data_IF_750230468880
#
_entry.id   IF_750230468880
#
_cell.length_a   1.000
_cell.length_b   1.000
_cell.length_c   1.000
_cell.angle_alpha   90.00
_cell.angle_beta   90.00
_cell.angle_gamma   90.00
#
_symmetry.space_group_name_H-M   'P 1'
#
loop_
_entity.id
_entity.type
_entity.pdbx_description
1 polymer ?
#
# COMPACT_ATOMS: atom_id res chain seq x y z
N UNK A 1 20.65 14.96 29.81
CA UNK A 1 19.72 15.46 28.94
C UNK A 1 19.18 14.49 27.80
N UNK A 2 17.74 14.11 27.73
CA UNK A 2 17.54 13.38 26.71
C UNK A 2 17.21 14.11 25.65
N UNK A 3 17.63 14.23 24.41
CA UNK A 3 17.00 14.44 23.21
C UNK A 3 15.87 13.15 22.91
N UNK A 4 14.44 13.27 22.98
CA UNK A 4 13.74 12.75 22.26
C UNK A 4 13.93 12.80 20.55
N UNK A 5 13.91 11.65 20.16
CA UNK A 5 14.38 11.45 18.40
C UNK A 5 12.72 11.89 18.52
N UNK A 6 12.39 12.48 17.52
CA UNK A 6 10.82 12.58 17.02
C UNK A 6 10.87 12.43 15.48
N UNK A 7 11.17 10.98 15.50
CA UNK A 7 11.14 10.77 13.81
C UNK A 7 9.25 10.82 13.01
N UNK A 8 9.06 11.67 12.70
CA UNK A 8 7.94 11.98 11.85
C UNK A 8 7.93 11.02 10.67
N UNK A 9 7.67 9.64 10.34
CA UNK A 9 7.28 8.71 9.11
C UNK A 9 6.21 9.64 8.60
N UNK A 10 6.65 10.47 7.30
CA UNK A 10 5.47 11.27 6.96
C UNK A 10 4.90 10.79 5.72
N UNK A 11 4.35 9.54 6.26
CA UNK A 11 3.42 8.47 5.04
C UNK A 11 2.08 9.85 5.33
N UNK A 12 1.63 11.02 4.42
CA UNK A 12 1.14 12.02 4.40
C UNK A 12 0.17 11.26 2.84
N UNK A 13 -0.70 10.33 2.62
CA UNK A 13 -1.87 9.85 1.37
C UNK A 13 -2.82 10.95 1.76
N UNK A 14 -3.16 12.18 1.54
CA UNK A 14 -4.17 13.06 0.84
C UNK A 14 -4.61 12.77 -0.27
N UNK A 15 -5.82 11.40 -0.57
CA UNK A 15 -6.46 11.16 -1.93
C UNK A 15 -7.10 12.56 -1.91
N UNK A 16 -7.24 13.76 -2.56
CA UNK A 16 -7.72 14.40 -3.44
C UNK A 16 -8.75 13.87 -4.03
N UNK A 17 -10.41 13.03 -4.07
CA UNK A 17 -11.16 13.29 -5.29
C UNK A 17 -11.75 14.32 -6.16
N UNK A 18 -10.94 14.93 -7.09
CA UNK A 18 -12.12 15.30 -7.99
C UNK A 18 -13.05 14.75 -8.38
N UNK A 19 -14.14 15.56 -8.28
CA UNK A 19 -15.27 14.44 -8.60
C UNK A 19 -15.42 15.21 -9.82
N UNK A 20 -15.40 14.46 -10.96
CA UNK A 20 -15.48 15.36 -12.06
C UNK A 20 -15.81 13.86 -13.18
N UNK A 21 -16.94 13.32 -13.31
CA UNK A 21 -16.68 12.09 -14.68
C UNK A 21 -17.16 11.02 -14.53
N UNK A 22 -18.38 10.53 -13.70
CA UNK A 22 -19.12 9.52 -14.42
C UNK A 22 -19.30 9.22 -15.86
N UNK A 23 -18.77 8.22 -16.53
CA UNK A 23 -19.46 7.75 -18.09
C UNK A 23 -18.24 6.53 -18.15
N UNK A 24 -18.67 5.26 -18.04
CA UNK A 24 -18.23 4.50 -19.04
C UNK A 24 -16.90 3.40 -18.53
N UNK A 25 -17.34 2.84 -17.41
CA UNK A 25 -16.93 1.08 -17.13
C UNK A 25 -18.01 -0.06 -16.95
N UNK A 26 -18.02 -0.34 -18.68
CA UNK A 26 -18.86 -1.33 -18.49
C UNK A 26 -17.94 -2.63 -19.58
N UNK A 27 -17.28 -3.40 -19.36
CA UNK A 27 -16.75 -4.05 -20.52
C UNK A 27 -17.82 -5.23 -20.79
N UNK A 28 -18.30 -5.79 -22.71
CA UNK A 28 -18.80 -6.18 -22.64
C UNK A 28 -18.79 -7.98 -21.84
N UNK A 29 -19.97 -8.31 -21.68
CA UNK A 29 -19.99 -9.76 -20.96
C UNK A 29 -19.59 -11.02 -21.97
N UNK A 30 -18.88 -11.54 -22.33
CA UNK A 30 -18.85 -12.94 -23.17
C UNK A 30 -20.03 -13.37 -22.79
N UNK A 31 -20.16 -13.94 -24.64
CA UNK A 31 -21.35 -14.93 -25.19
C UNK A 31 -21.18 -16.18 -24.10
N UNK A 32 -21.88 -16.74 -23.43
CA UNK A 32 -22.01 -18.44 -22.86
C UNK A 32 -20.98 -19.40 -23.63
N UNK A 33 -19.95 -19.64 -23.10
CA UNK A 33 -19.43 -20.64 -23.30
C UNK A 33 -21.09 -22.27 -23.94
N UNK A 34 -21.16 -23.05 -24.67
CA UNK A 34 -21.79 -24.04 -25.55
C UNK A 34 -21.38 -25.27 -24.40
N UNK A 35 -22.30 -25.81 -23.34
CA UNK A 35 -22.28 -26.90 -23.41
C UNK A 35 -21.11 -28.30 -23.68
N UNK A 36 -19.83 -29.22 -23.43
CA UNK A 36 -19.16 -29.85 -23.55
C UNK A 36 -20.19 -31.27 -24.08
N UNK A 37 -19.84 -32.13 -25.29
CA UNK A 37 -20.74 -33.30 -25.79
C UNK A 37 -20.32 -34.51 -24.45
N UNK A 38 -20.89 -34.64 -24.21
CA UNK A 38 -20.93 -36.15 -23.36
C UNK A 38 -19.87 -37.04 -23.53
N UNK A 39 -18.65 -36.85 -22.15
CA UNK A 39 -17.36 -38.19 -22.49
C UNK A 39 -18.29 -39.34 -22.24
N UNK A 40 -18.30 -40.43 -23.64
CA UNK A 40 -18.07 -41.63 -23.23
C UNK A 40 -16.63 -42.09 -23.18
N UNK A 41 -16.20 -43.07 -21.92
CA UNK A 41 -15.10 -43.98 -21.60
C UNK A 41 -13.66 -43.42 -21.48
N UNK A 42 -13.00 -43.92 -20.62
CA UNK A 42 -11.64 -45.01 -19.98
C UNK A 42 -10.45 -43.92 -20.04
N UNK A 43 -9.63 -44.08 -19.04
CA UNK A 43 -8.32 -43.35 -19.11
C UNK A 43 -7.09 -43.94 -19.69
N UNK A 44 -6.83 -43.21 -19.86
CA UNK A 44 -4.79 -43.91 -20.64
C UNK A 44 -4.29 -43.01 -19.33
N UNK A 45 -3.39 -42.89 -19.02
CA UNK A 45 -2.39 -42.15 -17.94
C UNK A 45 -0.85 -42.22 -19.35
N UNK A 46 -0.94 -40.76 -19.33
CA UNK A 46 -0.22 -40.14 -20.28
C UNK A 46 0.85 -39.03 -18.82
N UNK A 47 1.11 -39.21 -18.07
CA UNK A 47 1.82 -38.14 -17.13
C UNK A 47 2.76 -37.13 -18.18
N UNK A 48 1.90 -36.31 -19.23
CA UNK A 48 2.73 -34.70 -19.44
C UNK A 48 2.99 -33.92 -18.07
N UNK A 49 4.10 -33.99 -17.48
CA UNK A 49 4.06 -32.87 -16.62
C UNK A 49 3.87 -31.73 -17.14
N UNK A 50 3.44 -30.66 -17.19
CA UNK A 50 2.64 -29.60 -17.47
C UNK A 50 3.69 -28.70 -16.91
N UNK A 51 4.83 -28.27 -17.18
CA UNK A 51 5.75 -27.54 -16.94
C UNK A 51 4.95 -26.10 -17.33
N UNK A 52 3.98 -25.46 -16.08
CA UNK A 52 3.54 -24.19 -16.40
C UNK A 52 4.65 -23.21 -16.56
N UNK A 53 4.36 -22.25 -17.67
CA UNK A 53 5.53 -21.60 -18.22
C UNK A 53 4.98 -20.66 -17.52
N UNK A 54 6.23 -20.53 -16.37
CA UNK A 54 6.36 -19.17 -15.71
C UNK A 54 6.10 -17.83 -16.51
N UNK A 55 5.06 -17.24 -16.32
CA UNK A 55 4.41 -15.96 -16.65
C UNK A 55 5.41 -14.95 -16.06
N UNK A 56 6.67 -14.47 -17.15
CA UNK A 56 7.55 -13.49 -17.03
C UNK A 56 6.93 -11.78 -17.37
N UNK A 57 7.11 -10.92 -16.64
CA UNK A 57 6.69 -9.51 -16.66
C UNK A 57 7.88 -9.49 -17.61
N UNK A 58 7.67 -7.63 -18.08
CA UNK A 58 8.87 -7.09 -19.05
C UNK A 58 8.73 -6.04 -18.47
N UNK A 59 10.46 -5.27 -19.09
CA UNK A 59 10.26 -3.55 -18.29
C UNK A 59 9.39 -3.06 -19.71
N UNK A 60 8.52 -2.35 -19.15
CA UNK A 60 7.29 -1.58 -20.17
C UNK A 60 8.66 -0.66 -21.35
N UNK A 61 7.75 -0.32 -22.72
CA UNK A 61 8.57 -0.02 -23.58
C UNK A 61 9.24 1.26 -23.61
N UNK A 62 8.22 2.13 -23.26
CA UNK A 62 9.10 3.88 -22.88
C UNK A 62 9.91 3.92 -21.92
N UNK A 63 10.49 3.20 -20.66
CA UNK A 63 11.48 3.17 -20.30
C UNK A 63 12.73 1.79 -20.61
N UNK A 64 12.48 1.51 -21.17
CA UNK A 64 13.30 0.44 -21.39
C UNK A 64 14.87 0.67 -22.21
N UNK A 65 15.85 0.13 -21.68
CA UNK A 65 16.82 0.24 -22.22
C UNK A 65 17.64 -1.00 -23.38
N UNK A 66 17.15 -1.69 -23.32
CA UNK A 66 17.27 -2.93 -24.40
C UNK A 66 16.92 -4.06 -22.93
N UNK A 67 17.45 -5.54 -23.34
CA UNK A 67 17.82 -6.75 -22.87
C UNK A 67 17.96 -6.31 -21.45
N UNK A 68 17.86 -6.85 -20.41
CA UNK A 68 18.46 -6.86 -18.89
C UNK A 68 19.19 -5.48 -18.23
N UNK A 69 18.51 -4.53 -18.87
CA UNK A 69 19.31 -3.19 -19.38
C UNK A 69 18.08 -2.42 -18.02
N UNK A 70 18.80 -1.86 -16.78
CA UNK A 70 18.40 -0.67 -15.92
C UNK A 70 17.46 0.22 -16.60
N UNK A 71 16.36 0.31 -16.60
CA UNK A 71 15.66 1.28 -17.00
C UNK A 71 16.20 2.94 -16.45
N UNK A 72 15.87 3.70 -17.67
CA UNK A 72 16.01 5.52 -17.48
C UNK A 72 14.15 5.85 -17.11
N UNK A 73 14.12 6.58 -16.14
CA UNK A 73 12.97 7.34 -15.87
C UNK A 73 13.10 9.11 -16.04
N UNK A 74 11.92 9.38 -16.86
CA UNK A 74 11.80 10.97 -16.68
C UNK A 74 10.90 10.88 -15.45
N UNK A 75 11.86 11.68 -14.08
CA UNK A 75 11.34 12.09 -12.92
C UNK A 75 10.54 13.01 -12.62
N UNK A 76 9.47 14.08 -12.54
CA UNK A 76 9.07 15.03 -11.81
C UNK A 76 9.40 15.01 -10.75
N UNK A 77 10.32 16.26 -10.32
CA UNK A 77 10.45 16.46 -8.65
C UNK A 77 9.97 17.68 -8.51
N UNK A 78 8.94 17.60 -7.73
CA UNK A 78 8.02 18.59 -7.17
C UNK A 78 8.95 19.85 -6.40
N UNK A 79 9.43 19.73 -5.79
CA UNK A 79 10.17 20.63 -5.30
C UNK A 79 10.85 21.87 -5.91
N UNK A 80 11.08 21.86 -7.15
CA UNK A 80 11.44 22.54 -8.33
C UNK A 80 10.75 22.63 -9.87
N UNK A 81 9.54 21.70 -9.57
CA UNK A 81 8.61 21.86 -10.38
C UNK A 81 9.27 21.26 -12.02
N UNK A 82 10.51 20.65 -12.07
CA UNK A 82 11.02 20.28 -13.24
C UNK A 82 11.42 18.29 -13.60
N UNK A 83 11.82 18.40 -14.48
CA UNK A 83 11.86 17.02 -14.92
C UNK A 83 13.24 16.60 -14.62
N UNK A 84 13.68 15.58 -14.39
CA UNK A 84 14.82 14.86 -14.01
C UNK A 84 14.88 13.68 -14.85
N UNK A 85 16.22 13.31 -15.54
CA UNK A 85 16.64 11.76 -15.99
C UNK A 85 17.18 11.27 -14.79
N UNK A 86 16.90 10.13 -14.56
CA UNK A 86 17.62 9.29 -13.31
C UNK A 86 17.02 7.53 -13.76
N UNK A 87 18.30 6.81 -13.17
CA UNK A 87 18.13 5.68 -13.44
C UNK A 87 17.16 5.04 -12.22
N UNK A 88 16.85 3.61 -12.89
CA UNK A 88 15.31 3.26 -11.92
C UNK A 88 16.26 3.13 -10.27
N UNK A 89 17.22 2.66 -10.26
CA UNK A 89 17.95 2.38 -8.66
C UNK A 89 18.44 3.30 -8.03
N UNK A 90 18.53 4.32 -9.09
CA UNK A 90 18.95 5.73 -8.36
C UNK A 90 16.99 6.32 -7.88
N UNK A 91 16.45 6.21 -8.85
CA UNK A 91 14.96 6.74 -8.00
C UNK A 91 14.57 5.64 -6.90
N UNK A 92 14.40 5.02 -6.77
CA UNK A 92 14.08 3.89 -5.68
C UNK A 92 15.14 3.99 -4.25
N UNK A 93 16.51 4.50 -4.19
CA UNK A 93 17.02 4.69 -3.57
C UNK A 93 16.53 5.99 -2.35
N UNK A 94 16.21 7.24 -3.10
CA UNK A 94 15.53 8.22 -2.87
C UNK A 94 13.91 7.70 -2.47
N UNK A 95 13.35 6.83 -2.98
CA UNK A 95 11.93 6.58 -2.39
C UNK A 95 12.14 5.79 -1.06
N UNK A 96 13.00 5.32 -1.18
CA UNK A 96 13.27 3.87 0.18
C UNK A 96 13.81 4.87 1.28
N UNK A 97 14.39 5.61 0.96
CA UNK A 97 15.05 6.72 2.35
C UNK A 97 14.08 7.69 2.67
N UNK A 98 12.93 8.13 1.92
CA UNK A 98 11.73 8.74 2.10
C UNK A 98 10.87 7.93 3.44
N UNK A 99 10.53 6.75 2.48
CA UNK A 99 9.71 6.20 3.43
C UNK A 99 9.89 4.95 4.27
N UNK A 100 10.74 4.71 4.47
CA UNK A 100 11.66 3.95 5.76
C UNK A 100 12.52 4.96 6.45
N UNK A 101 13.04 4.58 7.20
CA UNK A 101 13.78 4.93 8.38
C UNK A 101 15.35 4.82 7.75
N UNK A 102 16.16 4.76 7.15
CA UNK A 102 17.37 4.74 7.07
C UNK A 102 18.09 3.91 7.57
N UNK A 103 18.02 3.76 8.95
CA UNK A 103 18.88 3.00 9.91
C UNK A 103 18.21 1.48 10.21
N UNK A 104 17.22 1.48 9.57
CA UNK A 104 16.42 -0.22 9.81
C UNK A 104 17.21 -1.02 9.02
N UNK A 105 16.99 -2.54 9.44
CA UNK A 105 17.59 -3.21 8.95
C UNK A 105 17.76 -3.50 7.60
N UNK A 106 18.85 -4.15 6.80
CA UNK A 106 19.11 -3.96 5.86
C UNK A 106 18.00 -4.95 4.86
N UNK A 107 17.55 -5.97 4.93
CA UNK A 107 16.27 -6.79 4.36
C UNK A 107 15.34 -6.31 4.34
N UNK A 108 15.23 -5.75 5.28
CA UNK A 108 13.36 -4.60 5.21
C UNK A 108 13.72 -3.08 4.58
N UNK A 109 14.40 -2.67 4.70
CA UNK A 109 15.04 -1.84 3.40
C UNK A 109 14.60 -2.44 1.78
N UNK A 110 15.51 -3.51 1.82
CA UNK A 110 15.43 -4.56 0.93
C UNK A 110 13.73 -4.71 0.23
N UNK A 111 13.42 -5.03 0.66
CA UNK A 111 11.83 -5.85 0.90
C UNK A 111 10.83 -4.71 0.08
N UNK A 112 11.47 -3.34 0.81
CA UNK A 112 10.40 -1.82 0.14
C UNK A 112 11.58 -1.54 -0.40
N UNK A 113 12.53 -1.97 -1.13
CA UNK A 113 13.20 -1.36 -2.55
C UNK A 113 12.24 -2.19 -3.95
N UNK A 114 12.15 -3.61 -3.72
CA UNK A 114 11.34 -4.20 -4.36
C UNK A 114 10.40 -4.14 -4.43
N UNK A 115 9.26 -3.88 -3.54
CA UNK A 115 8.39 -3.36 -4.05
C UNK A 115 7.84 -1.93 -4.25
N UNK A 116 8.86 -0.47 -4.06
CA UNK A 116 8.90 0.32 -4.86
C UNK A 116 8.97 0.46 -5.99
N UNK A 117 10.55 -0.68 -6.72
CA UNK A 117 10.40 -0.92 -7.97
C UNK A 117 8.99 -1.92 -8.69
N UNK A 118 8.26 -2.50 -8.31
CA UNK A 118 7.56 -3.55 -8.70
C UNK A 118 6.54 -1.92 -8.65
N UNK A 119 5.82 -1.13 -7.77
CA UNK A 119 4.88 0.08 -7.87
C UNK A 119 5.46 0.90 -9.27
N UNK A 120 6.64 1.11 -9.43
CA UNK A 120 6.74 2.28 -9.93
C UNK A 120 6.85 1.29 -11.62
N UNK A 121 7.28 0.28 -12.01
CA UNK A 121 7.12 -0.39 -12.91
C UNK A 121 5.53 -0.91 -13.25
N UNK A 122 4.75 -1.19 -12.86
CA UNK A 122 3.32 -1.15 -12.51
C UNK A 122 2.53 -0.05 -12.91
N UNK A 123 2.46 1.20 -12.38
CA UNK A 123 2.27 1.77 -12.79
C UNK A 123 2.76 3.05 -14.22
N UNK A 124 4.09 2.30 -14.86
CA UNK A 124 4.18 2.97 -15.52
C UNK A 124 3.78 2.20 -16.63
N UNK A 125 3.35 0.89 -16.26
CA UNK A 125 3.13 0.00 -17.37
C UNK A 125 1.49 -0.09 -17.70
N UNK A 126 0.86 0.49 -16.78
CA UNK A 126 -0.53 0.54 -16.32
C UNK A 126 -1.34 1.82 -16.85
N UNK A 127 -0.69 2.95 -16.52
CA UNK A 127 -0.56 4.28 -16.93
C UNK A 127 -0.06 5.51 -17.31
N UNK A 128 1.02 4.96 -18.35
CA UNK A 128 1.96 5.54 -18.65
C UNK A 128 2.67 6.32 -17.41
N UNK A 129 2.85 5.87 -16.62
CA UNK A 129 3.54 6.74 -15.49
C UNK A 129 2.89 7.92 -15.00
N UNK A 130 3.16 9.13 -15.21
CA UNK A 130 2.48 10.57 -14.69
C UNK A 130 1.57 11.43 -15.76
N UNK A 131 1.17 11.20 -16.67
CA UNK A 131 0.87 11.79 -17.82
C UNK A 131 0.40 13.05 -18.03
N UNK A 132 -0.07 13.43 -17.01
CA UNK A 132 -0.29 15.17 -16.37
C UNK A 132 1.11 15.96 -16.26
N UNK A 133 2.02 15.06 -16.27
CA UNK A 133 3.26 16.02 -16.00
C UNK A 133 4.07 15.51 -16.95
N UNK A 134 3.29 14.52 -17.77
CA UNK A 134 4.53 13.95 -18.82
C UNK A 134 6.00 13.34 -18.50
N UNK A 135 5.63 12.46 -17.69
CA UNK A 135 7.05 12.07 -16.63
C UNK A 135 6.16 10.59 -16.53
N UNK A 136 7.65 9.57 -16.23
CA UNK A 136 7.36 8.20 -15.85
C UNK A 136 7.27 8.18 -14.15
N UNK A 137 7.69 8.45 -13.54
CA UNK A 137 7.42 9.12 -11.78
C UNK A 137 7.60 10.40 -11.60
N UNK A 138 7.14 10.73 -10.28
CA UNK A 138 7.11 11.71 -9.67
C UNK A 138 7.51 11.55 -8.09
N UNK A 139 8.29 12.66 -7.41
CA UNK A 139 8.81 13.01 -6.23
C UNK A 139 7.81 13.22 -5.27
N UNK A 140 6.35 13.56 -5.85
CA UNK A 140 5.12 13.88 -4.91
C UNK A 140 4.39 12.68 -4.35
N UNK A 141 4.46 12.29 -3.00
CA UNK A 141 3.27 11.39 -2.78
C UNK A 141 2.02 11.08 -3.11
N UNK A 142 1.40 12.71 -3.20
CA UNK A 142 -0.05 12.76 -3.79
C UNK A 142 0.07 11.95 -5.13
N UNK A 143 0.95 12.40 -6.01
CA UNK A 143 0.85 11.39 -7.37
C UNK A 143 1.74 10.13 -7.72
N UNK A 144 2.75 9.84 -6.64
CA UNK A 144 3.46 8.30 -6.93
C UNK A 144 3.82 8.40 -5.67
N UNK A 145 5.05 8.27 -5.65
CA UNK A 145 5.49 7.83 -4.17
C UNK A 145 6.25 9.22 -3.14
N UNK A 146 6.78 9.05 -2.09
CA UNK A 146 7.65 9.87 -1.82
C UNK A 146 8.98 9.51 -2.34
N UNK A 147 9.81 11.13 -2.38
CA UNK A 147 10.86 10.55 -2.28
C UNK A 147 12.08 11.87 -1.51
N UNK A 148 12.87 11.51 -1.02
CA UNK A 148 14.11 11.81 -0.31
C UNK A 148 15.29 11.35 -0.66
N UNK A 149 16.54 12.53 -1.63
CA UNK A 149 17.55 12.18 -1.93
C UNK A 149 18.49 12.37 -0.97
N UNK A 150 18.44 13.05 0.08
CA UNK A 150 19.32 13.43 1.17
C UNK A 150 19.26 12.79 2.62
N UNK A 151 18.37 12.07 2.31
CA UNK A 151 18.17 10.62 3.12
C UNK A 151 18.63 9.65 2.88
N UNK A 152 19.90 9.41 1.72
CA UNK A 152 20.23 7.98 0.97
C UNK A 152 21.89 8.01 2.26
N UNK A 153 21.81 7.10 2.64
CA UNK A 153 22.58 6.64 3.57
C UNK A 153 23.63 5.11 3.08
N UNK A 154 24.29 4.28 3.14
CA UNK A 154 25.07 3.61 2.84
C UNK A 154 24.29 2.06 3.05
N UNK A 155 23.58 1.94 4.03
CA UNK A 155 22.56 1.02 4.07
C UNK A 155 21.05 0.75 3.49
N UNK A 156 20.84 2.24 2.94
CA UNK A 156 19.85 2.06 1.82
C UNK A 156 20.00 2.10 0.49
N UNK A 157 21.97 1.87 0.22
CA UNK A 157 22.31 2.19 -0.71
C UNK A 157 22.70 0.46 -1.62
N UNK A 158 23.02 -0.28 0.16
CA UNK A 158 22.99 -1.50 -0.02
C UNK A 158 21.88 -2.39 -0.40
N UNK A 159 20.78 -2.17 0.59
CA UNK A 159 19.82 -2.62 0.65
C UNK A 159 19.21 -2.71 -0.98
N UNK A 160 18.81 -0.93 -1.67
CA UNK A 160 18.53 -1.28 -3.18
C UNK A 160 19.65 -1.96 -4.26
N UNK A 161 20.53 -1.82 -4.09
CA UNK A 161 22.00 -2.41 -4.49
C UNK A 161 21.48 -4.28 -4.61
N UNK A 162 21.53 -4.42 -3.41
CA UNK A 162 21.26 -6.45 -2.91
C UNK A 162 20.27 -6.56 -3.94
N UNK A 163 19.13 -5.96 -4.38
CA UNK A 163 17.77 -6.49 -4.63
C UNK A 163 17.33 -5.72 -6.21
N UNK A 164 18.55 -5.41 -7.01
CA UNK A 164 18.61 -4.69 -8.17
C UNK A 164 18.14 -5.20 -8.86
N UNK A 165 17.11 -4.68 -9.76
CA UNK A 165 16.39 -5.62 -10.93
C UNK A 165 15.29 -6.50 -10.16
N UNK A 166 14.92 -6.85 -8.95
CA UNK A 166 14.22 -7.61 -8.49
C UNK A 166 12.84 -7.04 -8.25
N UNK A 167 11.68 -7.68 -8.65
CA UNK A 167 10.30 -7.10 -8.59
C UNK A 167 9.21 -8.77 -8.66
N UNK A 168 7.91 -7.62 -7.66
CA UNK A 168 7.27 -8.79 -7.08
C UNK A 168 6.17 -8.65 -8.18
N UNK A 169 5.98 -10.43 -8.70
CA UNK A 169 4.72 -10.83 -9.58
C UNK A 169 3.89 -11.71 -9.57
N UNK A 170 3.09 -11.34 -10.22
CA UNK A 170 1.55 -12.67 -9.75
C UNK A 170 1.08 -12.57 -11.39
N UNK A 171 1.20 -13.98 -12.23
CA UNK A 171 0.40 -14.56 -12.65
C UNK A 171 0.57 -13.69 -13.98
N UNK A 172 1.96 -12.94 -14.18
CA UNK A 172 2.76 -12.55 -15.53
C UNK A 172 2.38 -10.50 -15.27
N UNK A 173 1.59 -10.27 -14.46
CA UNK A 173 1.60 -9.04 -13.84
C UNK A 173 2.25 -7.99 -12.96
N UNK A 174 3.09 -6.95 -12.59
CA UNK A 174 3.26 -6.56 -11.55
C UNK A 174 2.33 -6.78 -10.43
N UNK A 175 2.83 -6.94 -9.48
CA UNK A 175 2.15 -7.01 -7.80
C UNK A 175 2.00 -5.58 -7.65
N UNK A 176 0.59 -4.75 -6.84
CA UNK A 176 0.08 -3.75 -6.95
C UNK A 176 0.52 -3.60 -5.51
N UNK A 177 2.12 -3.02 -5.24
CA UNK A 177 2.27 -3.29 -3.87
C UNK A 177 2.01 -2.41 -3.10
N UNK A 178 0.63 -2.47 -2.33
CA UNK A 178 0.18 -1.52 -1.33
C UNK A 178 1.61 -1.74 0.27
N UNK A 179 1.16 -0.51 0.94
CA UNK A 179 1.98 -0.90 2.33
C UNK A 179 1.84 -0.13 3.30
N UNK A 180 1.61 0.43 4.64
CA UNK A 180 1.46 1.16 5.95
C UNK A 180 2.65 0.86 6.71
N UNK A 181 2.64 1.70 7.61
CA UNK A 181 3.34 1.73 8.91
C UNK A 181 3.61 0.88 9.93
N UNK A 182 2.25 0.51 10.15
CA UNK A 182 2.11 -0.52 11.45
C UNK A 182 0.58 -1.32 10.93
N UNK A 183 0.29 -2.48 10.96
CA UNK A 183 -0.99 -3.22 10.89
C UNK A 183 -1.65 -3.15 12.20
N UNK A 184 -0.65 -3.06 13.57
CA UNK A 184 -1.65 -3.71 14.25
C UNK A 184 -1.07 -5.22 14.93
N UNK A 185 -0.80 -5.94 14.57
CA UNK A 185 -0.63 -7.60 14.33
C UNK A 185 -1.04 -8.24 13.39
N UNK A 186 -2.25 -7.66 12.25
CA UNK A 186 -2.40 -8.51 10.99
C UNK A 186 -2.88 -7.66 10.16
N UNK A 187 -2.50 -7.83 8.93
CA UNK A 187 -2.66 -7.23 7.50
C UNK A 187 -4.68 -6.92 7.46
N UNK A 188 -4.70 -6.32 6.42
CA UNK A 188 -6.07 -6.49 6.25
C UNK A 188 -6.62 -6.71 4.46
N UNK A 189 -7.43 -6.86 3.90
CA UNK A 189 -7.55 -6.89 2.93
C UNK A 189 -8.08 -5.56 1.88
N UNK A 190 -7.73 -5.46 0.74
CA UNK A 190 -7.97 -3.92 -0.07
C UNK A 190 -9.39 -3.85 0.29
N UNK A 191 -10.42 -4.83 0.43
CA UNK A 191 -11.85 -3.97 0.39
C UNK A 191 -11.82 -3.16 2.01
N UNK A 192 -11.21 -4.22 3.00
CA UNK A 192 -11.41 -3.56 4.47
C UNK A 192 -10.19 -1.98 4.64
N UNK A 193 -9.35 -2.15 4.06
CA UNK A 193 -8.35 -1.15 4.77
C UNK A 193 -8.44 0.46 4.07
N UNK A 194 -8.76 0.00 2.18
CA UNK A 194 -9.01 1.04 1.19
C UNK A 194 -10.28 1.38 0.50
N UNK A 195 -11.45 0.83 1.17
CA UNK A 195 -12.32 0.44 0.75
C UNK A 195 -12.49 0.47 -0.84
N UNK A 196 -11.82 -0.54 -1.59
CA UNK A 196 -11.52 -0.97 -2.22
C UNK A 196 -12.76 -1.83 -3.49
N UNK A 197 -13.38 -0.72 -4.21
CA UNK A 197 -14.46 -1.55 -4.92
C UNK A 197 -14.11 -2.50 -6.01
N UNK A 198 -13.56 -2.96 -6.33
CA UNK A 198 -13.02 -3.58 -7.52
C UNK A 198 -12.74 -5.23 -6.62
N UNK A 199 -12.69 -6.22 -7.62
CA UNK A 199 -12.50 -7.79 -6.66
C UNK A 199 -11.00 -7.53 -6.03
N UNK A 200 -11.17 -8.19 -5.13
CA UNK A 200 -10.11 -8.50 -4.08
C UNK A 200 -8.55 -8.64 -4.71
N UNK A 201 -7.31 -8.20 -4.95
CA UNK A 201 -6.40 -8.87 -5.97
C UNK A 201 -5.93 -10.11 -5.23
N UNK A 202 -5.51 -11.20 -6.19
CA UNK A 202 -5.73 -12.40 -5.86
C UNK A 202 -4.18 -12.35 -4.95
N UNK A 203 -3.31 -11.68 -4.86
CA UNK A 203 -1.88 -11.70 -4.31
C UNK A 203 -2.24 -11.08 -2.63
N UNK A 204 -3.22 -10.32 -2.70
CA UNK A 204 -3.66 -9.35 -1.51
C UNK A 204 -4.53 -10.36 -0.10
N UNK A 205 -4.16 -10.01 1.05
CA UNK A 205 -4.60 -11.43 1.92
C UNK A 205 -4.29 -10.59 3.89
N UNK A 206 -4.81 -11.24 4.51
CA UNK A 206 -4.63 -10.90 5.98
C UNK A 206 -3.34 -11.79 6.21
N UNK A 207 -2.09 -11.28 6.70
CA UNK A 207 -1.01 -11.85 7.06
C UNK A 207 -0.62 -11.58 8.55
N UNK A 208 -0.35 -12.43 9.14
CA UNK A 208 -0.46 -12.34 10.69
C UNK A 208 1.33 -11.60 10.46
N UNK A 209 1.43 -10.83 11.36
CA UNK A 209 2.23 -9.95 11.16
C UNK A 209 3.06 -9.51 12.90
N UNK A 210 4.49 -9.51 13.13
CA UNK A 210 4.87 -9.62 14.29
C UNK A 210 5.43 -8.07 14.58
N UNK A 211 4.47 -7.21 14.05
CA UNK A 211 4.74 -5.79 14.74
C UNK A 211 4.34 -5.49 15.80
N UNK A 212 3.34 -6.22 16.60
CA UNK A 212 2.09 -5.62 17.92
C UNK A 212 3.31 -6.08 18.86
N UNK A 213 3.85 -6.75 18.89
CA UNK A 213 4.57 -7.13 20.17
C UNK A 213 6.31 -6.61 19.57
N UNK A 214 6.74 -6.54 18.63
CA UNK A 214 8.08 -6.01 18.31
C UNK A 214 8.37 -4.87 18.53
N UNK A 215 7.94 -3.41 18.10
CA UNK A 215 7.67 -2.53 18.86
C UNK A 215 7.48 -2.41 19.68
N UNK A 216 8.06 -0.65 20.25
CA UNK A 216 8.09 -0.12 21.36
C UNK A 216 6.56 0.39 22.10
N UNK A 217 5.95 0.04 23.17
CA UNK A 217 4.80 0.55 23.86
C UNK A 217 3.96 1.23 23.53
N UNK A 218 5.08 2.83 23.23
CA UNK A 218 3.93 3.85 23.18
C UNK A 218 3.96 4.09 21.74
N UNK A 219 4.41 3.57 20.85
CA UNK A 219 4.41 3.15 19.57
C UNK A 219 3.13 2.29 19.21
N UNK A 220 2.80 1.68 19.49
CA UNK A 220 1.31 0.40 19.71
C UNK A 220 0.33 1.17 19.40
N UNK A 221 -0.06 2.28 20.07
CA UNK A 221 -1.56 2.59 20.92
C UNK A 221 -1.47 4.32 20.02
N UNK A 222 -2.22 4.69 19.55
CA UNK A 222 -2.61 6.02 19.26
C UNK A 222 -3.97 6.64 20.07
N UNK A 223 -3.93 7.92 20.25
CA UNK A 223 -4.85 8.56 21.26
C UNK A 223 -5.27 9.74 20.03
N UNK A 224 -6.35 10.28 19.63
CA UNK A 224 -6.63 11.76 19.15
C UNK A 224 -8.32 12.28 19.54
N UNK A 225 -8.03 13.51 19.82
CA UNK A 225 -9.06 13.95 20.29
C UNK A 225 -9.80 15.16 18.65
N UNK A 226 -11.01 15.10 18.81
CA UNK A 226 -11.68 16.01 17.67
C UNK A 226 -12.95 16.62 18.41
N UNK A 227 -13.58 17.74 17.45
CA UNK A 227 -14.98 18.53 18.13
C UNK A 227 -15.78 17.52 17.65
N UNK A 228 -17.13 17.73 18.19
CA UNK A 228 -18.15 17.12 17.54
C UNK A 228 -18.58 17.98 16.29
N UNK A 229 -18.51 19.06 16.08
CA UNK A 229 -18.25 19.76 14.90
C UNK A 229 -17.80 19.26 13.36
N UNK A 230 -16.64 18.76 13.72
CA UNK A 230 -15.61 18.43 12.70
C UNK A 230 -15.82 16.91 12.53
N UNK A 231 -16.45 16.06 13.54
CA UNK A 231 -16.90 14.36 12.65
C UNK A 231 -18.29 14.93 11.49
N UNK A 232 -19.18 15.53 12.55
CA UNK A 232 -20.57 16.09 11.49
C UNK A 232 -20.08 16.76 10.29
N UNK A 233 -18.96 17.39 10.45
CA UNK A 233 -18.51 17.66 8.94
C UNK A 233 -18.15 16.75 8.39
N UNK A 234 -17.33 15.97 8.51
CA UNK A 234 -16.50 14.90 8.21
C UNK A 234 -17.63 14.23 7.41
N UNK A 235 -18.50 13.22 8.20
CA UNK A 235 -19.83 12.55 8.32
C UNK A 235 -20.74 13.19 6.97
N UNK A 236 -20.82 14.43 6.83
CA UNK A 236 -21.56 15.06 5.93
C UNK A 236 -21.08 15.09 4.62
N UNK A 237 -19.74 15.15 4.81
CA UNK A 237 -18.96 15.28 3.40
C UNK A 237 -18.95 13.81 2.91
N UNK A 238 -18.89 12.72 3.39
CA UNK A 238 -19.08 11.22 3.17
C UNK A 238 -20.31 10.66 2.48
N UNK A 239 -21.22 10.84 3.65
CA UNK A 239 -22.67 10.58 3.31
C UNK A 239 -23.11 11.08 2.52
N UNK A 240 -23.15 12.14 2.26
CA UNK A 240 -24.06 13.55 1.33
C UNK A 240 -25.39 14.04 2.03
N UNK A 241 -25.27 13.34 3.30
CA UNK A 241 -26.35 14.03 4.20
C UNK A 241 -26.00 14.15 5.62
N UNK A 242 -26.53 15.06 6.56
CA UNK A 242 -26.05 15.89 8.22
C UNK A 242 -26.63 14.71 8.68
N UNK A 243 -25.52 14.00 9.52
CA UNK A 243 -26.05 13.51 10.60
C UNK A 243 -26.62 13.89 11.72
N UNK A 244 -27.16 15.35 12.21
CA UNK A 244 -27.42 16.08 13.09
C UNK A 244 -26.80 16.55 13.79
N UNK A 245 -26.85 16.65 15.29
CA UNK A 245 -26.14 17.32 16.35
C UNK A 245 -25.48 15.92 16.78
N UNK A 246 -24.27 15.22 16.80
CA UNK A 246 -23.86 14.35 17.22
C UNK A 246 -23.90 14.16 18.67
N UNK A 247 -24.85 12.98 19.02
CA UNK A 247 -24.86 12.38 20.24
C UNK A 247 -23.96 10.90 20.27
N UNK A 248 -23.85 10.02 19.68
CA UNK A 248 -22.97 8.92 19.21
C UNK A 248 -22.58 8.64 18.28
N UNK A 249 -21.50 8.32 18.23
CA UNK A 249 -20.24 7.63 17.46
C UNK A 249 -19.98 6.18 17.63
N UNK A 250 -20.09 5.56 16.73
CA UNK A 250 -19.92 4.14 16.90
C UNK A 250 -19.44 3.34 16.12
N UNK A 251 -18.37 2.21 16.51
CA UNK A 251 -18.26 0.88 15.22
C UNK A 251 -19.51 0.63 13.89
N UNK A 252 -19.17 0.84 13.16
CA UNK A 252 -20.35 0.19 12.47
C UNK A 252 -20.11 -1.58 12.41
N UNK A 253 -19.99 -1.71 11.08
CA UNK A 253 -19.23 -3.27 10.58
C UNK A 253 -17.96 -3.18 11.15
N UNK A 254 -17.31 -3.98 11.58
CA UNK A 254 -15.76 -4.86 11.87
C UNK A 254 -15.67 -6.05 11.05
N UNK A 255 -14.42 -5.87 10.55
CA UNK A 255 -14.01 -7.30 10.16
C UNK A 255 -12.56 -7.58 11.07
N UNK A 256 -12.35 -8.50 11.77
CA UNK A 256 -11.22 -8.82 11.88
C UNK A 256 -10.76 -7.62 13.50
N UNK A 257 -11.42 -7.13 14.23
CA UNK A 257 -10.93 -5.67 14.84
C UNK A 257 -10.51 -4.79 14.27
N UNK A 258 -10.84 -4.29 12.83
CA UNK A 258 -10.92 -3.43 12.30
C UNK A 258 -12.43 -2.76 11.83
N UNK A 259 -12.55 -1.99 12.01
CA UNK A 259 -13.56 -1.13 11.51
C UNK A 259 -13.83 -0.85 10.14
N UNK A 260 -14.82 -1.09 9.26
CA UNK A 260 -15.16 -1.06 7.73
C UNK A 260 -16.36 0.08 7.46
N UNK A 261 -16.94 0.03 8.53
CA UNK A 261 -18.14 1.42 8.63
C UNK A 261 -18.00 1.83 10.30
N UNK A 262 -18.24 3.30 10.49
CA UNK A 262 -18.33 3.79 11.52
C UNK A 262 -20.01 4.82 11.58
N UNK A 263 -20.56 4.44 12.54
CA UNK A 263 -22.17 4.92 12.83
C UNK A 263 -22.05 6.31 13.58
N UNK A 264 -22.04 7.58 12.89
CA UNK A 264 -22.57 8.76 13.57
C UNK A 264 -23.80 8.95 14.05
N UNK A 265 -24.07 9.14 14.90
CA UNK A 265 -25.63 8.83 15.28
C UNK A 265 -26.43 7.50 14.11
N UNK A 266 -27.32 8.12 13.51
CA UNK A 266 -28.05 6.62 12.43
C UNK A 266 -27.16 6.84 10.67
N UNK A 267 -26.45 7.87 10.63
CA UNK A 267 -25.61 7.82 9.37
C UNK A 267 -24.47 7.25 9.37
N UNK A 268 -24.37 6.30 8.49
CA UNK A 268 -23.19 5.08 8.12
C UNK A 268 -21.79 6.26 7.30
N UNK A 269 -20.82 5.57 7.82
CA UNK A 269 -20.10 6.34 6.70
C UNK A 269 -19.05 4.95 6.53
N UNK A 270 -17.95 5.13 5.35
CA UNK A 270 -17.29 4.63 5.02
C UNK A 270 -15.56 4.56 6.04
N UNK A 271 -15.33 3.59 6.80
CA UNK A 271 -14.05 3.54 8.05
C UNK A 271 -12.82 4.21 7.26
N UNK A 272 -12.32 3.94 6.26
CA UNK A 272 -11.06 4.37 5.05
C UNK A 272 -11.22 5.65 4.86
N UNK A 273 -12.52 5.84 4.57
CA UNK A 273 -12.21 7.06 4.01
C UNK A 273 -12.99 8.68 5.31
N UNK A 274 -13.43 7.83 6.42
CA UNK A 274 -13.68 8.43 7.58
C UNK A 274 -12.39 9.32 7.82
N UNK A 275 -11.40 7.91 8.46
CA UNK A 275 -10.31 8.22 8.75
C UNK A 275 -9.35 9.27 7.43
N UNK A 276 -9.55 9.24 6.28
CA UNK A 276 -8.62 9.92 5.44
C UNK A 276 -9.27 11.16 5.78
N UNK A 277 -10.53 11.54 5.72
CA UNK A 277 -10.94 13.00 6.04
C UNK A 277 -10.65 13.54 6.90
N UNK A 278 -10.53 12.32 8.43
CA UNK A 278 -9.57 13.24 9.46
C UNK A 278 -8.67 13.26 9.75
N UNK A 279 -7.67 13.21 8.49
CA UNK A 279 -6.17 13.31 8.00
C UNK A 279 -5.65 11.99 8.77
N UNK A 280 -4.93 11.02 7.96
CA UNK A 280 -4.67 9.94 8.07
C UNK A 280 -3.24 9.94 8.70
N UNK A 281 -2.59 10.87 9.12
CA UNK A 281 -1.96 11.30 10.71
C UNK A 281 -2.04 11.04 11.30
N UNK A 282 -3.42 11.95 11.58
CA UNK A 282 -3.79 11.99 13.39
C UNK A 282 -4.31 11.00 13.23
N UNK A 283 -5.95 10.12 12.40
CA UNK A 283 -6.74 9.54 12.78
C UNK A 283 -5.79 8.07 11.82
N UNK A 284 -4.62 7.65 12.86
CA UNK A 284 -3.81 6.42 12.12
C UNK A 284 -4.67 5.31 11.68
N UNK A 285 -5.39 4.66 12.16
CA UNK A 285 -5.87 3.81 11.23
C UNK A 285 -7.61 3.25 11.21
N UNK A 286 -7.79 2.74 11.20
CA UNK A 286 -9.24 1.61 11.60
C UNK A 286 -9.43 0.56 12.15
N UNK A 287 -8.43 0.61 13.47
CA UNK A 287 -8.35 -0.24 14.21
C UNK A 287 -8.83 0.27 15.11
N UNK A 288 -10.34 0.54 16.31
CA UNK A 288 -10.34 1.27 17.25
C UNK A 288 -10.57 0.72 18.25
N UNK A 289 -9.91 1.07 19.94
CA UNK A 289 -10.44 0.58 20.81
C UNK A 289 -10.97 0.80 21.58
N UNK A 290 -11.08 2.42 22.08
CA UNK A 290 -12.41 3.41 22.27
C UNK A 290 -12.84 4.64 22.06
N UNK A 291 -14.18 4.79 21.73
CA UNK A 291 -14.58 6.06 21.47
C UNK A 291 -15.34 6.75 22.68
N UNK A 292 -14.76 7.90 22.98
CA UNK A 292 -15.05 8.78 23.82
C UNK A 292 -15.73 9.98 23.70
N UNK A 293 -17.23 10.29 24.04
CA UNK A 293 -17.68 12.02 23.74
C UNK A 293 -17.76 11.77 25.30
N UNK A 294 -17.21 13.57 25.13
CA UNK A 294 -16.82 13.99 26.24
C UNK A 294 -17.34 15.68 26.15
N UNK A 295 -18.39 16.19 26.37
CA UNK A 295 -18.55 17.84 26.37
C UNK A 295 -19.05 18.07 24.84
N UNK A 296 -17.92 18.96 24.16
CA UNK A 296 -18.04 19.01 22.60
C UNK A 296 -17.04 18.42 21.87
N UNK A 297 -16.30 16.97 22.15
CA UNK A 297 -15.32 16.30 22.07
C UNK A 297 -15.64 15.07 21.88
N UNK A 298 -15.06 14.17 21.27
CA UNK A 298 -14.79 13.16 21.40
C UNK A 298 -13.10 12.82 21.00
N UNK A 299 -12.75 12.06 22.03
CA UNK A 299 -11.58 10.97 21.91
C UNK A 299 -11.75 9.77 21.56
N UNK A 300 -10.66 9.39 20.21
CA UNK A 300 -10.41 8.16 19.77
C UNK A 300 -9.01 7.38 20.07
N UNK A 301 -9.36 6.73 20.37
CA UNK A 301 -7.83 5.59 21.10
C UNK A 301 -8.16 4.15 20.14
N UNK A 302 -6.81 4.20 19.44
CA UNK A 302 -6.68 2.50 18.33
C UNK A 302 -4.95 2.77 18.77
N UNK A 303 -5.19 1.57 17.66
CA UNK A 303 -3.88 0.60 17.06
C UNK A 303 -3.36 0.62 15.69
N UNK A 304 -2.24 0.18 15.25
CA UNK A 304 -1.61 0.56 14.09
C UNK A 304 -1.94 1.70 13.62
N UNK A 305 -0.96 1.93 12.50
CA UNK A 305 -0.97 3.39 11.27
C UNK A 305 -0.83 2.48 9.92
N UNK A 306 -1.64 3.65 9.24
CA UNK A 306 -2.19 3.36 8.13
C UNK A 306 -3.14 2.71 7.79
N UNK A 307 -3.71 2.29 6.38
CA UNK A 307 -4.78 1.27 5.50
C UNK A 307 -4.35 -0.18 6.14
N UNK A 308 -3.14 -0.59 6.26
CA UNK A 308 -3.10 -1.92 6.62
C UNK A 308 -3.33 -2.86 5.73
N UNK A 309 -2.99 -2.30 4.41
CA UNK A 309 -2.93 -3.55 3.06
C UNK A 309 -1.55 -3.83 2.78
N UNK A 310 -1.21 -5.31 2.05
CA UNK A 310 0.37 -5.40 1.64
C UNK A 310 1.48 -5.01 3.02
N UNK A 311 2.38 -4.98 2.56
CA UNK A 311 3.75 -5.05 3.27
C UNK A 311 3.58 -3.84 4.04
N UNK A 312 3.71 -4.38 6.05
CA UNK A 312 3.67 -3.55 7.08
C UNK A 312 5.48 -3.45 7.23
N UNK A 313 5.62 -2.15 7.16
CA UNK A 313 7.25 -1.99 7.59
C UNK A 313 7.69 -1.90 8.69
N UNK A 314 7.18 -1.86 9.88
CA UNK A 314 7.22 -1.92 11.08
C UNK A 314 7.65 -3.85 11.18
N UNK A 315 6.61 -4.28 10.84
CA UNK A 315 6.34 -5.67 10.59
C UNK A 315 7.54 -6.56 9.70
N UNK A 316 8.21 -6.25 8.74
CA UNK A 316 9.60 -6.05 7.96
C UNK A 316 10.46 -5.98 8.54
N UNK A 317 10.52 -4.39 9.44
CA UNK A 317 12.17 -4.65 10.14
C UNK A 317 11.92 -5.72 11.30
N UNK A 318 11.15 -5.91 12.11
CA UNK A 318 10.88 -6.78 12.82
C UNK A 318 11.30 -8.35 11.97
N UNK A 319 10.42 -8.58 11.10
CA UNK A 319 11.29 -9.72 10.39
C UNK A 319 12.77 -10.17 10.22
N UNK A 320 13.34 -8.84 9.80
CA UNK A 320 14.44 -8.72 9.46
C UNK A 320 15.42 -8.97 10.93
N UNK A 321 15.29 -8.22 11.89
CA UNK A 321 15.70 -7.77 13.04
C UNK A 321 15.92 -9.36 13.64
N UNK A 322 14.98 -9.49 13.81
CA UNK A 322 14.31 -10.82 15.39
C UNK A 322 14.16 -11.99 14.77
N UNK A 323 14.11 -12.30 13.46
CA UNK A 323 13.48 -13.78 12.67
C UNK A 323 14.94 -13.71 11.20
N UNK A 324 15.70 -12.60 11.12
CA UNK A 324 16.76 -12.93 9.93
C UNK A 324 15.93 -13.15 8.60
N UNK A 325 14.80 -12.79 8.25
CA UNK A 325 13.86 -13.15 6.35
C UNK A 325 14.74 -12.23 5.97
N UNK A 326 14.65 -12.95 4.75
CA UNK A 326 15.25 -12.03 3.63
C UNK A 326 14.07 -11.12 3.08
N UNK A 327 14.71 -10.21 2.42
CA UNK A 327 13.96 -9.35 1.31
C UNK A 327 12.95 -10.33 0.70
N UNK A 328 13.00 -11.16 -0.11
CA UNK A 328 11.70 -12.07 -0.53
C UNK A 328 11.42 -12.72 0.38
N UNK A 329 11.69 -13.21 1.38
CA UNK A 329 10.65 -13.81 1.98
C UNK A 329 9.90 -12.45 2.92
N UNK A 330 10.04 -11.97 2.99
CA UNK A 330 9.71 -10.71 3.89
C UNK A 330 8.37 -10.20 2.76
N UNK A 331 8.81 -10.25 1.35
CA UNK A 331 7.72 -9.83 0.65
C UNK A 331 6.41 -11.00 0.41
N UNK A 332 7.44 -12.14 -0.29
CA UNK A 332 5.94 -13.42 -0.04
C UNK A 332 5.30 -13.62 1.50
N UNK A 333 5.67 -13.12 1.70
CA UNK A 333 4.92 -13.20 3.41
C UNK A 333 3.64 -12.28 3.59
N UNK A 334 4.15 -10.89 2.50
CA UNK A 334 2.87 -10.06 2.61
C UNK A 334 2.07 -9.98 1.34
N UNK A 335 2.32 -10.42 -0.37
CA UNK A 335 2.22 -10.57 -1.27
C UNK A 335 1.81 -12.42 -1.07
N UNK A 336 1.08 -13.14 -1.16
CA UNK A 336 0.60 -14.51 -1.51
C UNK A 336 0.57 -14.94 -2.70
N UNK A 337 1.32 -15.84 -3.03
CA UNK A 337 1.45 -16.52 -4.20
C UNK A 337 2.20 -16.11 -5.34
N UNK A 338 3.02 -15.02 -4.73
CA UNK A 338 4.29 -14.52 -5.79
C UNK A 338 5.10 -14.78 -6.03
N UNK A 339 5.77 -14.19 -7.38
CA UNK A 339 6.88 -14.68 -7.62
C UNK A 339 8.18 -13.45 -7.41
N UNK A 340 9.14 -13.75 -7.04
CA UNK A 340 10.50 -12.18 -7.32
C UNK A 340 10.93 -12.44 -8.57
N UNK A 341 10.76 -11.96 -9.44
CA UNK A 341 11.62 -12.08 -10.95
C UNK A 341 12.77 -10.83 -11.19
N UNK A 342 13.89 -11.14 -11.82
CA UNK A 342 14.07 -10.22 -12.12
C UNK A 342 14.75 -9.91 -13.63
N UNK A 343 15.00 -8.82 -13.79
CA UNK A 343 14.50 -7.95 -14.72
C UNK A 343 15.98 -7.58 -15.23
N UNK A 344 16.61 -7.00 -14.62
CA UNK A 344 18.14 -6.57 -15.02
C UNK A 344 19.38 -6.61 -13.76
N UNK A 345 20.50 -6.51 -14.41
CA UNK A 345 21.64 -6.73 -13.51
C UNK A 345 22.38 -5.15 -12.92
#
# INVERSE_FOLDING_TARGET
MNKKFAVYILCASLILLSLSGCRAFRRPVPDPVPDPPPQDSQPQDDTESDVEEETTVEIPEQVSQGEESEPQLRVFIAETGSIQTLMMEEYIMGVVAAEMEPTWEKEALAAQAIKARTFALQRIDEDGGVPARNADASSDIQEFQAYNAERINDNVREAVESTRGLVAVYEGEFVRGWFHAYCGGMTATAAEGLNFQGEEPPFIHRAECPCFDGIEADLRYWEKSYTLDRIRNVTRQIAGSDPGAVNSIEVGEESEGRAVTIMVNETEVNAPEFRLALGSTEFKSTILNEINISGNNVTFSGQGYGHGVGLCQWGAQIFARDQGRSAEEIVKHYFKDVTIQKLWD
#
